data_IF_644272190171
#
_entry.id   IF_644272190171
#
_cell.length_a   1.000
_cell.length_b   1.000
_cell.length_c   1.000
_cell.angle_alpha   90.00
_cell.angle_beta   90.00
_cell.angle_gamma   90.00
#
_symmetry.space_group_name_H-M   'P 1'
#
loop_
_entity.id
_entity.type
_entity.pdbx_description
1 polymer ?
#
# COMPACT_ATOMS: atom_id res chain seq x y z
N UNK A 1 -22.12 38.02 -9.17
CA UNK A 1 -22.55 36.49 -8.61
C UNK A 1 -22.60 35.82 -9.89
N UNK A 2 -21.97 35.55 -11.01
CA UNK A 2 -22.18 34.79 -12.06
C UNK A 2 -20.19 34.48 -11.91
N UNK A 3 -19.33 35.70 -12.25
CA UNK A 3 -18.43 35.35 -11.95
C UNK A 3 -17.72 34.58 -10.82
N UNK A 4 -18.46 34.89 -9.78
CA UNK A 4 -18.03 33.92 -8.36
C UNK A 4 -18.28 32.68 -8.54
N UNK A 5 -19.62 32.12 -9.36
CA UNK A 5 -19.22 30.48 -9.59
C UNK A 5 -18.69 29.79 -10.83
N UNK A 6 -18.44 30.76 -11.50
CA UNK A 6 -17.38 30.44 -12.38
C UNK A 6 -15.92 29.81 -11.59
N UNK A 7 -15.29 30.81 -10.91
CA UNK A 7 -14.40 30.65 -10.39
C UNK A 7 -14.40 29.12 -9.29
N UNK A 8 -15.67 29.23 -8.99
CA UNK A 8 -15.46 27.84 -7.70
C UNK A 8 -14.89 26.62 -8.54
N UNK A 9 -16.22 26.77 -9.96
CA UNK A 9 -16.28 25.45 -10.65
C UNK A 9 -15.25 25.07 -11.17
N UNK A 10 -13.93 26.60 -11.62
CA UNK A 10 -12.95 26.46 -12.10
C UNK A 10 -11.82 25.62 -10.81
N UNK A 11 -11.50 25.85 -9.54
CA UNK A 11 -11.07 25.61 -8.77
C UNK A 11 -11.70 23.82 -8.30
N UNK A 12 -12.96 23.77 -8.75
CA UNK A 12 -13.25 22.01 -8.27
C UNK A 12 -12.86 21.12 -9.26
N UNK A 13 -12.96 22.06 -10.91
CA UNK A 13 -12.63 21.15 -11.98
C UNK A 13 -10.76 20.67 -11.80
N UNK A 14 -10.13 21.78 -11.18
CA UNK A 14 -8.56 21.84 -10.92
C UNK A 14 -8.15 20.80 -10.43
N UNK A 15 -9.21 20.78 -9.41
CA UNK A 15 -8.49 19.86 -8.24
C UNK A 15 -9.08 18.05 -8.80
N UNK A 16 -9.57 18.08 -9.62
CA UNK A 16 -9.45 16.86 -9.73
C UNK A 16 -8.31 16.01 -10.64
N UNK A 17 -7.20 16.49 -10.87
CA UNK A 17 -5.99 16.02 -11.38
C UNK A 17 -5.25 16.07 -10.42
N UNK A 18 -5.54 16.30 -9.24
CA UNK A 18 -4.16 15.92 -8.44
C UNK A 18 -4.52 14.62 -7.82
N UNK A 19 -3.50 13.37 -8.52
CA UNK A 19 -3.63 12.42 -8.25
C UNK A 19 -3.03 12.15 -6.66
N UNK A 20 -3.72 11.47 -5.61
CA UNK A 20 -2.35 11.20 -4.49
C UNK A 20 -1.46 10.11 -4.66
N UNK A 21 -0.06 10.90 -5.29
CA UNK A 21 1.09 10.27 -5.48
C UNK A 21 1.19 9.67 -3.92
N UNK A 22 1.46 8.49 -3.75
CA UNK A 22 1.68 7.94 -2.31
C UNK A 22 3.03 7.20 -2.72
N UNK A 23 3.77 7.21 -2.04
CA UNK A 23 5.22 6.55 -2.57
C UNK A 23 5.45 5.60 -1.53
N UNK A 24 5.65 4.05 -1.27
CA UNK A 24 5.78 3.05 -0.30
C UNK A 24 7.43 2.86 -0.98
N UNK A 25 8.59 3.29 -0.01
CA UNK A 25 9.65 3.26 0.10
C UNK A 25 9.93 2.00 0.34
N UNK A 26 10.17 0.72 -0.67
CA UNK A 26 10.67 -0.64 -0.17
C UNK A 26 11.85 -0.76 0.41
N UNK A 27 13.23 0.21 -0.39
CA UNK A 27 14.40 -0.04 0.75
C UNK A 27 14.46 0.57 2.30
N UNK A 28 13.13 -0.02 2.49
CA UNK A 28 12.96 0.15 4.24
C UNK A 28 12.39 -1.88 4.61
N UNK A 29 12.22 -2.31 4.11
CA UNK A 29 11.70 -3.78 4.20
C UNK A 29 13.75 -3.88 4.24
N UNK A 30 13.34 -5.13 5.16
CA UNK A 30 14.69 -5.77 5.56
C UNK A 30 14.38 -7.34 4.79
N UNK A 31 13.76 -7.44 3.85
CA UNK A 31 13.85 -8.72 3.51
C UNK A 31 13.22 -8.59 1.75
N UNK A 32 13.39 -9.90 1.26
CA UNK A 32 13.67 -9.62 -0.19
C UNK A 32 12.32 -9.31 -0.87
N UNK A 33 11.42 -8.89 -1.56
CA UNK A 33 10.54 -8.63 -1.61
C UNK A 33 10.36 -8.54 -3.38
N UNK A 34 9.44 -9.87 -3.88
CA UNK A 34 9.36 -9.36 -5.66
C UNK A 34 7.76 -9.15 -5.69
N UNK A 35 7.29 -8.65 -6.91
CA UNK A 35 6.10 -8.38 -7.22
C UNK A 35 5.55 -9.68 -8.23
N UNK A 36 6.50 -10.21 -8.33
CA UNK A 36 6.34 -11.66 -9.52
C UNK A 36 6.31 -13.08 -8.29
N UNK A 37 6.29 -13.82 -8.63
CA UNK A 37 6.23 -14.92 -8.39
C UNK A 37 7.87 -15.75 -8.15
N UNK A 38 8.75 -14.94 -8.38
CA UNK A 38 10.00 -15.31 -8.40
C UNK A 38 11.14 -14.25 -7.71
N UNK A 39 11.65 -14.65 -6.96
CA UNK A 39 12.28 -13.69 -6.09
C UNK A 39 14.39 -14.31 -6.75
N UNK A 40 15.31 -13.29 -6.40
CA UNK A 40 16.47 -13.43 -6.64
C UNK A 40 17.15 -14.28 -5.19
N UNK A 41 17.59 -15.06 -4.83
CA UNK A 41 18.30 -15.96 -4.02
C UNK A 41 19.81 -15.00 -3.15
N UNK A 42 20.33 -15.34 -2.41
CA UNK A 42 21.30 -14.76 -2.06
C UNK A 42 22.60 -15.23 -2.87
N UNK A 43 22.83 -16.69 -3.81
CA UNK A 43 23.39 -16.91 -4.95
C UNK A 43 22.83 -16.03 -5.73
N UNK A 44 22.10 -15.24 -6.07
CA UNK A 44 22.22 -14.79 -7.43
C UNK A 44 21.58 -15.49 -8.54
N UNK A 45 20.68 -16.92 -8.34
CA UNK A 45 19.43 -17.42 -8.73
C UNK A 45 18.23 -17.66 -8.71
N UNK A 46 17.27 -17.07 -9.44
CA UNK A 46 16.38 -17.02 -9.84
C UNK A 46 15.41 -18.11 -9.20
N UNK A 47 14.91 -18.17 -7.78
CA UNK A 47 13.83 -19.13 -7.04
C UNK A 47 12.52 -18.89 -7.33
N UNK A 48 11.68 -19.67 -7.53
CA UNK A 48 10.09 -19.83 -7.77
C UNK A 48 9.77 -20.90 -6.75
N UNK A 49 8.63 -20.73 -6.80
CA UNK A 49 7.63 -21.66 -5.74
C UNK A 49 7.57 -22.88 -6.59
N UNK A 50 8.23 -24.09 -5.63
CA UNK A 50 8.39 -25.15 -6.38
C UNK A 50 9.49 -25.93 -7.05
N UNK A 51 10.49 -24.45 -7.12
CA UNK A 51 11.62 -24.31 -7.40
C UNK A 51 12.82 -23.50 -6.36
N UNK A 52 13.54 -24.17 -4.97
CA UNK A 52 13.84 -23.49 -4.42
C UNK A 52 13.04 -22.68 -3.52
N UNK A 53 12.30 -22.82 -3.47
CA UNK A 53 10.76 -21.86 -2.60
C UNK A 53 9.93 -22.58 -2.26
N UNK A 54 9.95 -22.16 -0.56
CA UNK A 54 8.71 -23.00 -0.08
C UNK A 54 7.94 -21.87 0.54
N UNK A 55 6.25 -21.73 -0.07
CA UNK A 55 5.24 -21.01 0.51
C UNK A 55 4.55 -21.53 1.77
N UNK A 56 4.98 -20.89 2.65
CA UNK A 56 4.93 -21.06 3.96
C UNK A 56 3.41 -20.30 4.84
N UNK A 57 3.34 -18.95 3.93
CA UNK A 57 1.59 -18.65 4.01
C UNK A 57 1.54 -17.31 3.00
N UNK A 58 0.52 -16.80 3.55
CA UNK A 58 0.05 -15.16 2.99
C UNK A 58 0.43 -14.35 4.09
N UNK A 59 0.91 -13.12 3.55
CA UNK A 59 1.03 -11.98 4.62
C UNK A 59 -0.26 -10.87 4.12
N UNK A 60 -0.87 -10.44 5.47
CA UNK A 60 -1.82 -9.09 4.62
C UNK A 60 -1.59 -8.18 5.65
N UNK A 61 -1.16 -6.88 5.51
CA UNK A 61 -0.92 -5.73 6.23
C UNK A 61 -1.83 -4.84 6.13
N UNK A 62 -2.43 -4.03 6.72
CA UNK A 62 -3.28 -3.24 6.58
C UNK A 62 -3.09 -2.27 7.51
N UNK A 63 -3.14 -1.07 7.16
CA UNK A 63 -3.35 0.19 8.11
C UNK A 63 -4.17 1.48 7.14
N UNK A 64 -4.95 2.01 8.79
CA UNK A 64 -6.06 3.36 8.29
C UNK A 64 -5.08 4.36 8.88
N UNK A 65 -5.20 5.81 7.91
CA UNK A 65 -4.29 6.79 8.13
C UNK A 65 -5.72 8.28 7.95
N UNK A 66 -5.67 8.98 8.51
CA UNK A 66 -6.50 10.24 8.34
C UNK A 66 -6.04 10.94 7.50
N UNK A 67 -6.36 11.69 6.40
CA UNK A 67 -5.85 12.61 5.58
C UNK A 67 -6.84 13.75 5.62
N UNK A 68 -6.46 14.72 4.94
CA UNK A 68 -7.26 16.31 4.19
C UNK A 68 -7.70 16.02 3.54
N UNK A 69 -8.73 16.71 2.75
CA UNK A 69 -9.19 16.95 1.59
C UNK A 69 -9.79 15.75 0.91
N UNK A 70 -10.37 15.02 1.31
CA UNK A 70 -11.17 13.84 1.13
C UNK A 70 -10.19 12.77 0.42
N UNK A 71 -8.53 12.66 1.15
CA UNK A 71 -7.85 11.58 1.08
C UNK A 71 -6.48 12.38 0.23
N UNK A 72 -6.68 13.69 -0.09
CA UNK A 72 -5.76 14.11 -1.13
C UNK A 72 -4.20 14.53 -0.11
N UNK A 73 -4.16 14.50 0.72
CA UNK A 73 -3.48 14.91 1.59
C UNK A 73 -3.10 14.48 2.82
N UNK A 74 -2.16 12.80 2.92
CA UNK A 74 -2.09 12.17 3.91
C UNK A 74 -1.49 12.66 5.52
N UNK A 75 -1.98 12.57 6.23
CA UNK A 75 -1.50 12.75 7.67
C UNK A 75 -1.01 11.83 8.51
N UNK A 76 -0.84 10.57 7.77
CA UNK A 76 0.06 9.57 8.18
C UNK A 76 1.68 9.29 8.14
N UNK A 77 2.13 8.63 9.14
CA UNK A 77 3.29 7.62 8.25
C UNK A 77 3.08 6.43 7.51
N UNK A 78 3.88 6.35 6.73
CA UNK A 78 4.08 5.10 5.97
C UNK A 78 5.04 3.90 6.60
N UNK A 79 6.10 4.58 7.37
CA UNK A 79 6.74 4.00 8.00
C UNK A 79 6.62 2.76 9.17
N UNK A 80 5.24 3.21 9.75
CA UNK A 80 4.56 2.20 10.99
C UNK A 80 4.17 1.10 10.55
N UNK A 81 3.98 0.53 8.81
CA UNK A 81 3.03 -0.13 8.17
C UNK A 81 4.19 -1.27 7.76
N UNK A 82 5.59 -0.92 7.50
CA UNK A 82 6.99 -1.43 7.17
C UNK A 82 7.30 -2.11 8.18
N UNK A 83 7.41 -1.38 9.14
CA UNK A 83 7.81 -2.01 10.62
C UNK A 83 6.59 -3.32 11.24
N UNK A 84 5.62 -2.83 10.73
CA UNK A 84 4.38 -4.11 11.27
C UNK A 84 5.03 -5.49 9.99
N UNK A 85 4.74 -4.80 8.76
CA UNK A 85 5.06 -5.84 7.81
C UNK A 85 6.03 -6.84 8.29
N UNK A 86 7.39 -6.09 8.42
CA UNK A 86 8.70 -6.57 8.72
C UNK A 86 8.76 -7.60 10.03
N UNK A 87 7.90 -6.94 11.01
CA UNK A 87 7.69 -8.15 12.30
C UNK A 87 6.77 -9.57 12.06
N UNK A 88 5.90 -9.22 11.40
CA UNK A 88 5.34 -10.36 10.67
C UNK A 88 6.28 -11.58 9.67
N UNK A 89 6.91 -10.89 8.78
CA UNK A 89 7.66 -11.71 8.12
C UNK A 89 8.40 -12.52 9.11
N UNK A 90 9.45 -11.73 10.29
CA UNK A 90 10.42 -12.29 10.95
C UNK A 90 9.62 -13.20 11.82
N UNK A 91 8.22 -12.71 12.18
CA UNK A 91 7.92 -13.65 13.37
C UNK A 91 7.42 -15.02 12.86
N UNK A 92 7.42 -14.73 11.51
CA UNK A 92 7.04 -16.42 10.62
C UNK A 92 8.02 -17.00 10.09
N UNK A 93 9.39 -16.29 10.84
CA UNK A 93 10.48 -17.17 9.97
C UNK A 93 10.58 -17.20 8.40
N UNK A 94 9.38 -16.40 7.66
CA UNK A 94 10.27 -16.09 6.37
C UNK A 94 11.56 -15.45 6.11
N UNK A 95 12.07 -15.57 4.74
CA UNK A 95 12.96 -15.09 3.98
C UNK A 95 12.80 -13.74 3.17
N UNK A 96 11.70 -14.18 2.63
CA UNK A 96 11.59 -13.34 1.61
C UNK A 96 9.80 -13.21 1.32
N UNK A 97 9.18 -11.98 0.21
CA UNK A 97 7.82 -11.91 -0.15
C UNK A 97 7.99 -11.87 -1.42
N UNK A 98 6.86 -13.02 -2.34
CA UNK A 98 7.09 -13.36 -3.56
C UNK A 98 5.03 -12.69 -3.99
N UNK A 99 4.96 -12.33 -4.90
CA UNK A 99 3.60 -11.59 -5.32
C UNK A 99 3.25 -10.26 -4.38
N UNK A 100 3.83 -9.40 -4.12
CA UNK A 100 3.85 -8.42 -3.03
C UNK A 100 3.09 -7.51 -3.94
N UNK A 101 1.52 -7.03 -3.53
CA UNK A 101 0.38 -6.15 -4.19
C UNK A 101 0.50 -5.19 -2.85
N UNK A 102 0.46 -3.63 -2.94
CA UNK A 102 0.22 -2.76 -2.34
C UNK A 102 -1.84 -2.07 -2.86
N UNK A 103 -2.15 -1.97 -2.12
CA UNK A 103 -3.43 -1.55 -2.62
C UNK A 103 -3.83 -0.25 -1.46
N UNK A 104 -4.05 0.65 -1.85
CA UNK A 104 -4.53 2.01 -1.56
C UNK A 104 -6.32 2.59 -1.67
N UNK A 105 -6.98 2.11 -0.39
CA UNK A 105 -8.35 2.16 -1.26
C UNK A 105 -8.69 3.45 0.05
N UNK A 106 -9.95 4.33 -0.56
CA UNK A 106 -10.91 5.21 0.46
C UNK A 106 -11.30 4.24 1.41
N UNK A 107 -11.09 4.97 2.58
CA UNK A 107 -12.75 4.40 3.30
C UNK A 107 -13.69 4.87 2.74
N UNK A 108 -14.69 3.67 3.24
CA UNK A 108 -16.27 3.96 3.06
C UNK A 108 -16.56 5.14 3.80
N UNK A 109 -16.32 5.80 4.94
CA UNK A 109 -16.54 7.33 5.56
C UNK A 109 -16.57 8.38 4.39
N UNK A 110 -15.22 7.92 3.68
CA UNK A 110 -15.34 9.30 2.78
C UNK A 110 -16.51 9.14 1.35
N UNK A 111 -16.85 8.26 0.96
CA UNK A 111 -18.58 7.56 0.13
C UNK A 111 -19.59 8.63 0.73
N UNK A 112 -20.14 8.35 2.38
CA UNK A 112 -21.00 8.84 2.78
C UNK A 112 -20.54 10.60 2.72
N UNK A 113 -19.82 11.30 3.24
CA UNK A 113 -19.12 12.34 2.92
C UNK A 113 -19.39 13.17 1.69
N UNK A 114 -19.23 12.48 0.99
CA UNK A 114 -19.09 12.98 -0.75
C UNK A 114 -20.53 13.14 -1.17
N UNK A 115 -21.53 12.01 -0.42
CA UNK A 115 -22.93 12.35 -0.42
C UNK A 115 -23.74 13.16 0.19
N UNK A 116 -23.33 13.47 1.59
CA UNK A 116 -24.40 14.33 2.54
C UNK A 116 -23.69 15.75 2.26
N UNK A 117 -22.55 15.98 2.00
CA UNK A 117 -21.97 17.29 2.09
C UNK A 117 -21.00 17.89 1.45
N UNK A 118 -20.93 17.62 -0.33
CA UNK A 118 -20.27 17.60 -0.98
C UNK A 118 -20.41 19.71 -1.18
N UNK A 119 -20.90 20.44 -1.04
CA UNK A 119 -20.84 21.46 -1.11
C UNK A 119 -20.25 22.75 -0.09
N UNK A 120 -20.07 22.02 1.23
CA UNK A 120 -20.00 22.79 2.58
C UNK A 120 -18.54 22.38 3.26
N UNK A 121 -17.57 21.81 2.90
CA UNK A 121 -16.68 21.86 3.51
C UNK A 121 -15.36 21.08 2.46
N UNK A 122 -14.95 22.29 1.62
CA UNK A 122 -13.69 21.42 0.70
C UNK A 122 -12.79 20.72 1.63
N UNK A 123 -12.36 21.02 2.80
CA UNK A 123 -11.45 20.60 3.72
C UNK A 123 -12.01 19.34 5.02
N UNK A 124 -12.72 18.47 4.67
CA UNK A 124 -13.44 17.43 5.22
C UNK A 124 -12.23 16.79 5.65
N UNK A 125 -12.27 16.14 6.88
CA UNK A 125 -11.08 14.93 6.84
C UNK A 125 -11.70 13.51 6.21
N UNK A 126 -10.63 13.04 5.51
CA UNK A 126 -10.85 11.44 4.79
C UNK A 126 -9.81 10.31 5.27
N UNK A 127 -10.38 9.54 5.10
CA UNK A 127 -9.50 8.37 5.41
C UNK A 127 -9.35 7.67 3.84
N UNK A 128 -7.90 7.07 4.35
CA UNK A 128 -7.51 6.25 3.53
C UNK A 128 -6.81 4.66 4.06
N UNK A 129 -6.96 4.00 3.49
CA UNK A 129 -6.28 2.32 4.32
C UNK A 129 -5.57 1.92 2.99
N UNK A 130 -4.27 1.59 3.04
CA UNK A 130 -3.03 0.87 2.12
C UNK A 130 -3.16 -0.61 2.88
N UNK A 131 -3.18 -1.54 2.11
CA UNK A 131 -3.40 -2.87 2.51
C UNK A 131 -2.07 -3.29 1.63
N UNK A 132 -1.21 -3.93 2.04
CA UNK A 132 0.33 -4.58 1.60
C UNK A 132 -0.12 -5.95 2.11
N UNK A 133 0.01 -7.27 0.58
CA UNK A 133 -0.51 -8.19 0.62
C UNK A 133 0.79 -9.12 -0.17
N UNK A 134 0.69 -10.22 -0.04
CA UNK A 134 2.09 -11.24 -0.39
C UNK A 134 2.01 -12.79 0.49
N UNK A 135 3.17 -13.22 -0.59
CA UNK A 135 3.00 -14.55 -0.26
C UNK A 135 4.56 -14.81 0.69
N UNK A 136 4.67 -15.16 1.86
CA UNK A 136 5.92 -15.45 2.55
C UNK A 136 6.26 -16.68 2.32
N UNK A 137 7.78 -16.79 1.88
CA UNK A 137 8.87 -17.33 1.25
C UNK A 137 9.49 -18.00 1.96
N UNK A 138 10.38 -19.06 2.29
CA UNK A 138 11.69 -19.38 2.81
C UNK A 138 12.09 -20.28 1.87
N UNK A 139 13.57 -19.89 1.71
CA UNK A 139 14.73 -20.87 0.59
C UNK A 139 14.73 -22.63 1.10
N UNK A 140 14.18 -23.15 -0.08
CA UNK A 140 14.72 -24.56 0.44
C UNK A 140 16.08 -25.05 -0.22
N UNK A 141 16.63 -24.97 0.55
CA UNK A 141 18.30 -26.08 0.24
C UNK A 141 17.86 -27.43 -0.19
N UNK A 142 17.99 -27.57 -1.60
CA UNK A 142 18.09 -28.78 -2.61
C UNK A 142 19.06 -29.31 -1.73
N UNK A 143 19.35 -30.12 -1.62
CA UNK A 143 20.75 -30.86 -0.77
C UNK A 143 20.91 -32.22 -2.25
N UNK A 144 21.57 -31.05 -3.29
CA UNK A 144 22.03 -32.24 -4.10
C UNK A 144 22.82 -33.59 -3.82
N UNK A 145 22.27 -34.58 -3.62
CA UNK A 145 22.60 -35.81 -3.43
C UNK A 145 23.74 -36.37 -4.80
#
# INVERSE_FOLDING_TARGET
>A
MRSALACIIAVFVGMNCIGNRQTVKLNELNYAVSMTPVIYGSDGVPKAEGVGLEVIGDIEVSHRYWSLVYSFVPLGDTKIQLQKFNNVITARGAQGVINFEVENEGCDLNNFAYVVVPAVLPFFPGCSKITMRGRLVRETFVRRR
#
